data_IF_190384628705
#
_entry.id   IF_190384628705
#
_cell.length_a   1.000
_cell.length_b   1.000
_cell.length_c   1.000
_cell.angle_alpha   90.00
_cell.angle_beta   90.00
_cell.angle_gamma   90.00
#
_symmetry.space_group_name_H-M   'P 1'
#
loop_
_entity.id
_entity.type
_entity.pdbx_description
1 polymer ?
#
# COMPACT_ATOMS: atom_id res chain seq x y z
N UNK A 1 5.91 0.25 -30.78
CA UNK A 1 5.34 1.58 -29.91
C UNK A 1 6.07 0.55 -28.60
N UNK A 2 7.54 0.47 -27.96
CA UNK A 2 7.64 -0.16 -26.58
C UNK A 2 7.05 0.47 -25.68
N UNK A 3 5.70 0.14 -25.19
CA UNK A 3 5.75 0.43 -23.74
C UNK A 3 6.91 0.58 -22.86
N UNK A 4 7.30 1.42 -22.17
CA UNK A 4 8.89 1.84 -21.37
C UNK A 4 8.26 0.80 -19.88
N UNK A 5 8.52 -0.64 -20.28
CA UNK A 5 8.06 -1.59 -18.86
C UNK A 5 8.56 -0.95 -17.38
N UNK A 6 9.97 0.06 -17.73
CA UNK A 6 10.55 0.50 -16.36
C UNK A 6 9.60 1.76 -16.10
N UNK A 7 9.08 2.43 -17.06
CA UNK A 7 8.50 4.18 -16.94
C UNK A 7 6.93 3.71 -15.89
N UNK A 8 6.21 2.57 -16.68
CA UNK A 8 4.94 1.69 -16.36
C UNK A 8 5.29 1.27 -14.80
N UNK A 9 6.24 0.33 -14.06
CA UNK A 9 6.95 0.08 -13.09
C UNK A 9 7.07 1.05 -12.23
N UNK A 10 7.45 2.14 -12.62
CA UNK A 10 7.95 3.07 -11.80
C UNK A 10 6.18 3.98 -11.19
N UNK A 11 5.76 3.99 -12.00
CA UNK A 11 4.37 4.00 -12.16
C UNK A 11 3.26 3.89 -10.78
N UNK A 12 3.36 2.57 -11.49
CA UNK A 12 3.17 1.66 -10.20
C UNK A 12 3.00 1.73 -8.88
N UNK A 13 4.59 1.65 -8.98
CA UNK A 13 5.04 1.78 -7.30
C UNK A 13 4.56 3.37 -6.77
N UNK A 14 4.88 4.30 -7.54
CA UNK A 14 4.34 5.95 -6.73
C UNK A 14 3.03 5.87 -6.49
N UNK A 15 2.15 5.18 -7.30
CA UNK A 15 0.47 4.93 -7.18
C UNK A 15 0.57 3.92 -5.45
N UNK A 16 1.12 2.57 -5.91
CA UNK A 16 1.20 2.25 -4.56
C UNK A 16 1.69 2.91 -3.19
N UNK A 17 2.92 3.35 -3.24
CA UNK A 17 3.56 4.36 -2.51
C UNK A 17 2.32 5.25 -1.78
N UNK A 18 1.79 6.06 -2.33
CA UNK A 18 0.72 7.24 -1.95
C UNK A 18 -0.01 6.72 -1.76
N UNK A 19 -1.24 5.55 -2.17
CA UNK A 19 -2.03 5.28 -1.18
C UNK A 19 -1.53 4.33 0.35
N UNK A 20 -0.40 3.56 0.40
CA UNK A 20 -0.50 3.06 1.56
C UNK A 20 -0.05 4.30 2.27
N UNK A 21 0.73 5.33 2.14
CA UNK A 21 0.85 6.26 2.99
C UNK A 21 -0.25 6.96 3.25
N UNK A 22 -1.07 7.08 2.67
CA UNK A 22 -2.56 7.56 2.76
C UNK A 22 -3.09 6.74 3.87
N UNK A 23 -3.66 5.60 3.60
CA UNK A 23 -3.97 4.55 4.90
C UNK A 23 -3.29 4.99 5.52
N UNK A 24 -2.10 4.55 5.84
CA UNK A 24 -1.43 5.10 7.18
C UNK A 24 -1.09 6.22 8.00
N UNK A 25 -1.13 7.40 7.31
CA UNK A 25 -1.95 8.94 8.05
C UNK A 25 -3.57 8.82 8.04
N UNK A 26 -4.42 8.50 7.61
CA UNK A 26 -5.98 8.32 7.95
C UNK A 26 -5.87 7.00 9.24
N UNK A 27 -5.44 6.15 9.40
CA UNK A 27 -5.68 4.67 9.70
C UNK A 27 -4.41 4.36 10.85
N UNK A 28 -3.13 4.95 11.41
CA UNK A 28 -2.60 4.56 11.82
C UNK A 28 -3.08 4.50 13.18
N UNK A 29 -2.80 3.56 14.05
CA UNK A 29 -3.28 2.89 15.32
C UNK A 29 -4.53 2.40 15.43
N UNK A 30 -5.48 2.31 14.01
CA UNK A 30 -6.89 1.98 14.06
C UNK A 30 -6.36 -0.17 14.38
N UNK A 31 -7.01 -1.27 14.43
CA UNK A 31 -6.94 -2.37 14.23
C UNK A 31 -6.70 -2.81 13.05
N UNK A 32 -5.63 -3.87 13.02
CA UNK A 32 -5.36 -4.28 11.96
C UNK A 32 -6.63 -4.82 11.27
N UNK A 33 -7.67 -5.66 11.19
CA UNK A 33 -8.66 -6.43 10.14
C UNK A 33 -9.14 -5.12 9.33
N UNK A 34 -9.76 -3.79 10.56
CA UNK A 34 -9.64 -2.15 9.61
C UNK A 34 -8.95 -2.06 8.86
N UNK A 35 -7.52 -2.01 8.75
CA UNK A 35 -6.51 -1.61 8.15
C UNK A 35 -6.24 -2.26 6.96
N UNK A 36 -6.49 -3.87 7.10
CA UNK A 36 -6.61 -4.58 5.72
C UNK A 36 -7.77 -4.60 4.83
N UNK A 37 -9.00 -4.21 5.08
CA UNK A 37 -10.24 -3.97 4.51
C UNK A 37 -9.92 -2.54 3.74
N UNK A 38 -9.29 -1.82 4.42
CA UNK A 38 -9.00 -0.32 3.50
C UNK A 38 -8.06 -0.48 2.57
N UNK A 39 -6.92 -1.50 2.86
CA UNK A 39 -6.21 -1.43 1.74
C UNK A 39 -6.33 -2.35 0.99
N UNK A 40 -7.24 -3.49 1.26
CA UNK A 40 -7.65 -4.08 -0.50
C UNK A 40 -8.90 -3.75 -0.80
N UNK A 41 -9.56 -2.65 -0.37
CA UNK A 41 -10.26 -1.27 -0.87
C UNK A 41 -9.47 -0.67 -1.56
N UNK A 42 -8.82 0.17 -1.37
CA UNK A 42 -8.08 1.49 -1.96
C UNK A 42 -6.78 1.06 -2.75
N UNK A 43 -6.25 0.16 -2.60
CA UNK A 43 -4.89 -0.72 -3.26
C UNK A 43 -5.39 -0.80 -4.75
N UNK A 44 -4.81 -0.49 -5.61
CA UNK A 44 -5.62 -0.98 -7.26
C UNK A 44 -4.97 -1.91 -7.46
N UNK A 45 -5.66 -3.28 -8.02
CA UNK A 45 -5.66 -4.08 -8.19
C UNK A 45 -4.13 -4.93 -9.24
N UNK A 46 -3.76 -3.30 -9.49
CA UNK A 46 -2.03 -3.83 -10.17
C UNK A 46 -1.55 -2.73 -10.05
N UNK A 47 -0.10 -2.74 -9.04
CA UNK A 47 0.80 -3.60 -9.05
C UNK A 47 0.57 -4.93 -7.60
N UNK A 48 0.47 -5.82 -7.74
CA UNK A 48 -0.14 -7.50 -7.40
C UNK A 48 1.13 -7.37 -5.66
N UNK A 49 0.49 -6.07 -4.86
CA UNK A 49 0.90 -6.67 -4.15
C UNK A 49 0.75 -7.96 -2.90
N UNK A 50 1.63 -8.91 -2.86
CA UNK A 50 0.99 -10.35 -2.36
C UNK A 50 0.33 -10.05 -1.09
N UNK A 51 -0.59 -11.14 -0.47
CA UNK A 51 -1.06 -11.04 0.33
C UNK A 51 -0.68 -10.90 1.59
N UNK A 52 0.64 -11.58 1.81
CA UNK A 52 1.33 -11.41 2.94
C UNK A 52 1.94 -9.84 2.92
N UNK A 53 2.22 -9.52 1.79
CA UNK A 53 2.48 -7.92 2.06
C UNK A 53 1.59 -6.65 2.57
N UNK A 54 0.22 -7.42 1.73
CA UNK A 54 -0.95 -6.37 2.44
C UNK A 54 -1.00 -6.88 3.97
N UNK A 55 -0.63 -7.83 4.52
CA UNK A 55 -0.97 -7.92 6.08
C UNK A 55 0.36 -7.06 6.93
N UNK A 56 1.71 -7.76 6.16
CA UNK A 56 2.65 -6.68 7.06
C UNK A 56 2.67 -5.61 7.12
N UNK A 57 2.20 -4.64 5.85
CA UNK A 57 1.98 -3.30 5.84
C UNK A 57 0.69 -2.99 6.74
N UNK A 58 -0.33 -3.64 6.92
CA UNK A 58 -1.53 -3.65 7.70
C UNK A 58 -1.08 -3.56 9.25
N UNK A 59 -0.16 -4.64 9.47
CA UNK A 59 0.57 -4.72 10.99
C UNK A 59 1.22 -3.01 11.24
N UNK A 60 1.94 -2.81 10.33
CA UNK A 60 2.73 -1.95 10.37
C UNK A 60 1.99 -0.48 11.21
N UNK A 61 1.16 0.12 9.76
CA UNK A 61 0.01 0.55 10.24
C UNK A 61 -1.07 0.49 11.59
N UNK A 62 -1.37 -0.78 11.79
CA UNK A 62 -1.63 -1.00 12.60
C UNK A 62 -1.30 -0.18 14.24
N UNK A 63 0.19 -1.21 14.09
CA UNK A 63 0.80 0.00 15.32
C UNK A 63 1.53 1.39 15.39
N UNK A 64 0.79 2.07 14.23
CA UNK A 64 1.16 3.39 14.38
C UNK A 64 2.61 3.46 13.45
N UNK A 65 2.72 2.96 12.91
CA UNK A 65 4.42 3.34 11.91
C UNK A 65 3.61 3.03 10.86
N UNK A 66 4.52 3.79 10.25
CA UNK A 66 4.31 4.35 8.41
C UNK A 66 5.26 3.52 7.83
N UNK A 67 4.98 2.61 7.12
CA UNK A 67 5.62 1.03 6.10
C UNK A 67 6.15 2.36 4.94
N UNK A 68 5.72 3.24 4.49
CA UNK A 68 5.87 3.83 2.95
C UNK A 68 7.33 4.30 2.91
N UNK A 69 7.97 4.43 4.33
CA UNK A 69 9.62 4.38 3.97
C UNK A 69 10.16 6.12 3.66
N UNK A 70 9.11 6.88 4.31
CA UNK A 70 10.21 8.32 4.16
C UNK A 70 11.07 8.48 5.50
#
# INVERSE_FOLDING_TARGET
MIIDRAAYDREANRLLFRVVHEVAVRHAGRPFDEVVQVLRRDLPGSPSLAEEEIRRIAEQISVGRDPSGL
#
